data_IF_474403037266
#
_entry.id   IF_474403037266
#
_cell.length_a   1.000
_cell.length_b   1.000
_cell.length_c   1.000
_cell.angle_alpha   90.00
_cell.angle_beta   90.00
_cell.angle_gamma   90.00
#
_symmetry.space_group_name_H-M   'P 1'
#
loop_
_entity.id
_entity.type
_entity.pdbx_description
1 polymer ?
#
# COMPACT_ATOMS: atom_id res chain seq x y z
N UNK A 1 -36.92 -102.80 -66.90
CA UNK A 1 -35.93 -102.05 -65.40
C UNK A 1 -35.60 -101.32 -66.33
N UNK A 2 -34.27 -101.23 -66.86
CA UNK A 2 -33.58 -100.26 -67.28
C UNK A 2 -33.46 -98.78 -67.29
N UNK A 3 -35.24 -98.67 -68.42
CA UNK A 3 -36.03 -97.33 -68.58
C UNK A 3 -36.15 -96.76 -67.56
N UNK A 4 -36.61 -97.34 -66.59
CA UNK A 4 -36.57 -96.68 -65.46
C UNK A 4 -35.97 -96.20 -64.15
N UNK A 5 -34.78 -96.85 -64.42
CA UNK A 5 -33.88 -96.37 -63.18
C UNK A 5 -32.93 -95.19 -64.10
N UNK A 6 -32.75 -95.20 -65.25
CA UNK A 6 -32.26 -94.04 -66.34
C UNK A 6 -33.15 -92.71 -66.36
N UNK A 7 -34.44 -92.60 -66.07
CA UNK A 7 -35.59 -91.24 -66.10
C UNK A 7 -35.19 -91.16 -65.06
N UNK A 8 -35.08 -92.30 -63.63
CA UNK A 8 -34.57 -91.50 -62.31
C UNK A 8 -33.63 -90.90 -61.57
N UNK A 9 -32.60 -91.69 -62.64
CA UNK A 9 -30.96 -91.10 -62.19
C UNK A 9 -31.03 -89.80 -62.93
N UNK A 10 -31.61 -89.14 -64.13
CA UNK A 10 -31.98 -87.94 -65.11
C UNK A 10 -32.91 -86.92 -63.86
N UNK A 11 -33.74 -87.05 -63.13
CA UNK A 11 -34.88 -86.62 -62.42
C UNK A 11 -33.72 -85.86 -61.47
N UNK A 12 -32.94 -87.13 -60.47
CA UNK A 12 -31.82 -86.97 -59.30
C UNK A 12 -30.81 -85.69 -59.47
N UNK A 13 -30.22 -86.38 -61.27
CA UNK A 13 -29.46 -85.12 -61.09
C UNK A 13 -29.76 -83.21 -61.32
N UNK A 14 -31.03 -83.67 -62.40
CA UNK A 14 -31.82 -82.36 -62.55
C UNK A 14 -32.08 -82.12 -61.32
N UNK A 15 -32.56 -82.74 -60.15
CA UNK A 15 -32.86 -82.02 -58.84
C UNK A 15 -31.80 -81.53 -58.45
N UNK A 16 -30.72 -82.58 -58.51
CA UNK A 16 -29.45 -81.80 -57.35
C UNK A 16 -28.73 -80.34 -58.03
N UNK A 17 -29.15 -80.55 -59.76
CA UNK A 17 -28.64 -79.37 -60.10
C UNK A 17 -29.71 -77.76 -59.89
N UNK A 18 -30.45 -78.11 -59.85
CA UNK A 18 -31.33 -77.08 -59.34
C UNK A 18 -31.36 -76.42 -57.99
N UNK A 19 -30.71 -77.31 -56.85
CA UNK A 19 -30.83 -77.22 -55.60
C UNK A 19 -28.95 -76.36 -55.40
N UNK A 20 -28.02 -77.08 -56.37
CA UNK A 20 -26.66 -76.60 -56.41
C UNK A 20 -26.55 -75.11 -57.15
N UNK A 21 -28.09 -74.64 -57.89
CA UNK A 21 -28.16 -73.43 -58.93
C UNK A 21 -28.54 -72.39 -57.83
N UNK A 22 -29.61 -72.78 -56.82
CA UNK A 22 -29.90 -72.26 -55.84
C UNK A 22 -29.17 -71.40 -54.93
N UNK A 23 -28.14 -73.05 -54.53
CA UNK A 23 -27.19 -72.61 -53.51
C UNK A 23 -26.43 -71.46 -54.08
N UNK A 24 -26.15 -71.61 -55.03
CA UNK A 24 -25.09 -70.67 -55.72
C UNK A 24 -26.21 -69.39 -56.26
N UNK A 25 -27.23 -69.17 -56.62
CA UNK A 25 -27.47 -67.84 -56.16
C UNK A 25 -28.04 -67.21 -54.89
N UNK A 26 -28.39 -67.93 -54.17
CA UNK A 26 -28.39 -67.47 -52.64
C UNK A 26 -27.06 -66.67 -51.85
N UNK A 27 -25.55 -67.75 -52.64
CA UNK A 27 -24.99 -67.45 -52.23
C UNK A 27 -24.12 -65.97 -52.79
N UNK A 28 -23.96 -65.84 -54.00
CA UNK A 28 -24.22 -64.55 -54.78
C UNK A 28 -25.40 -63.10 -54.33
N UNK A 29 -26.22 -63.64 -54.00
CA UNK A 29 -27.17 -62.31 -53.05
C UNK A 29 -26.73 -62.21 -51.76
N UNK A 30 -26.09 -63.26 -50.69
CA UNK A 30 -25.85 -62.80 -49.57
C UNK A 30 -24.25 -62.29 -49.80
N UNK A 31 -23.57 -62.22 -50.31
CA UNK A 31 -22.12 -62.06 -50.90
C UNK A 31 -22.05 -60.29 -51.79
N UNK A 32 -23.38 -60.21 -52.54
CA UNK A 32 -23.88 -59.08 -52.93
C UNK A 32 -24.38 -58.23 -51.66
N UNK A 33 -25.20 -58.23 -51.07
CA UNK A 33 -25.48 -57.76 -49.65
C UNK A 33 -24.44 -57.32 -49.08
N UNK A 34 -23.64 -58.33 -48.47
CA UNK A 34 -22.34 -57.74 -47.70
C UNK A 34 -21.58 -56.67 -48.15
N UNK A 35 -21.49 -56.71 -49.76
CA UNK A 35 -20.76 -55.89 -50.51
C UNK A 35 -21.46 -54.64 -49.90
N UNK A 36 -22.32 -54.76 -50.63
CA UNK A 36 -23.10 -53.18 -50.19
C UNK A 36 -23.00 -52.60 -49.04
N UNK A 37 -23.22 -53.16 -48.03
CA UNK A 37 -23.28 -53.08 -46.74
C UNK A 37 -21.89 -52.81 -46.04
N UNK A 38 -20.80 -53.14 -47.14
CA UNK A 38 -19.27 -52.80 -46.73
C UNK A 38 -19.02 -51.27 -47.63
N UNK A 39 -19.78 -51.23 -48.66
CA UNK A 39 -19.88 -49.96 -49.26
C UNK A 39 -20.51 -48.66 -48.25
N UNK A 40 -21.17 -49.02 -47.85
CA UNK A 40 -22.32 -48.31 -47.06
C UNK A 40 -21.15 -47.80 -45.63
N UNK A 41 -21.01 -48.51 -45.08
CA UNK A 41 -19.96 -48.14 -44.09
C UNK A 41 -18.20 -47.90 -44.28
N UNK A 42 -17.79 -48.71 -45.30
CA UNK A 42 -16.97 -47.42 -45.68
C UNK A 42 -16.98 -45.95 -46.35
N UNK A 43 -18.43 -45.52 -46.96
CA UNK A 43 -18.74 -43.90 -47.17
C UNK A 43 -18.98 -43.42 -46.22
N UNK A 44 -19.32 -44.02 -44.91
CA UNK A 44 -19.95 -43.72 -43.67
C UNK A 44 -18.11 -43.03 -42.53
N UNK A 45 -17.54 -44.19 -42.57
CA UNK A 45 -16.06 -43.87 -42.75
C UNK A 45 -15.52 -42.52 -43.00
N UNK A 46 -15.63 -42.51 -44.32
CA UNK A 46 -15.42 -41.16 -45.02
C UNK A 46 -15.46 -40.13 -44.56
N UNK A 47 -16.75 -40.08 -44.69
CA UNK A 47 -17.83 -38.68 -44.03
C UNK A 47 -17.24 -38.33 -42.95
N UNK A 48 -17.29 -39.34 -41.94
CA UNK A 48 -16.85 -39.38 -40.15
C UNK A 48 -15.37 -38.50 -39.96
N UNK A 49 -14.23 -38.93 -41.08
CA UNK A 49 -13.35 -38.66 -41.25
C UNK A 49 -12.93 -36.92 -41.46
N UNK A 50 -13.67 -36.85 -42.78
CA UNK A 50 -13.99 -35.46 -43.04
C UNK A 50 -14.57 -34.67 -42.33
N UNK A 51 -15.86 -34.83 -41.33
CA UNK A 51 -16.89 -34.15 -40.38
C UNK A 51 -15.19 -34.04 -39.54
N UNK A 52 -14.39 -35.44 -38.62
CA UNK A 52 -13.20 -34.74 -37.65
C UNK A 52 -12.06 -33.97 -38.39
N UNK A 53 -11.70 -33.92 -39.67
CA UNK A 53 -10.91 -33.35 -40.09
C UNK A 53 -11.34 -32.05 -39.99
N UNK A 54 -12.63 -31.54 -40.67
CA UNK A 54 -12.57 -29.72 -40.39
C UNK A 54 -12.91 -29.14 -38.75
N UNK A 55 -13.80 -30.66 -37.86
CA UNK A 55 -13.59 -29.91 -36.70
C UNK A 55 -12.18 -30.02 -35.83
N UNK A 56 -11.17 -30.44 -36.52
CA UNK A 56 -9.88 -30.43 -36.00
C UNK A 56 -9.63 -28.81 -36.46
N UNK A 57 -9.86 -28.28 -37.78
CA UNK A 57 -9.02 -26.99 -38.36
C UNK A 57 -9.80 -26.02 -37.64
N UNK A 58 -11.43 -26.28 -37.66
CA UNK A 58 -11.43 -25.33 -36.55
C UNK A 58 -11.44 -24.85 -35.35
N UNK A 59 -10.92 -26.16 -34.45
CA UNK A 59 -10.28 -25.96 -33.30
C UNK A 59 -9.21 -25.38 -33.39
N UNK A 60 -8.51 -25.66 -34.24
CA UNK A 60 -6.75 -24.86 -34.71
C UNK A 60 -6.76 -23.29 -34.74
N UNK A 61 -7.79 -23.16 -35.60
CA UNK A 61 -8.16 -21.79 -36.13
C UNK A 61 -8.62 -21.01 -35.01
N UNK A 62 -9.49 -21.91 -33.95
CA UNK A 62 -9.99 -21.11 -32.55
C UNK A 62 -8.95 -20.52 -32.03
N UNK A 63 -8.26 -21.91 -31.45
CA UNK A 63 -6.95 -21.94 -30.67
C UNK A 63 -5.94 -20.55 -30.98
N UNK A 64 -5.50 -20.65 -32.19
CA UNK A 64 -5.00 -19.64 -33.05
C UNK A 64 -5.60 -17.99 -32.96
N UNK A 65 -6.47 -18.23 -33.14
CA UNK A 65 -7.46 -16.56 -33.14
C UNK A 65 -7.01 -16.09 -31.48
N UNK A 66 -7.97 -17.19 -30.81
CA UNK A 66 -7.68 -16.86 -28.88
C UNK A 66 -6.06 -16.02 -28.43
N UNK A 67 -5.39 -17.26 -28.90
CA UNK A 67 -3.68 -16.51 -29.14
C UNK A 67 -3.11 -15.22 -29.46
N UNK A 68 -4.07 -15.29 -30.89
CA UNK A 68 -3.97 -13.74 -31.07
C UNK A 68 -3.83 -12.48 -30.23
N UNK A 69 -5.63 -12.86 -29.62
CA UNK A 69 -6.00 -11.75 -29.01
C UNK A 69 -5.12 -11.66 -28.01
N UNK A 70 -5.02 -12.50 -27.23
CA UNK A 70 -3.60 -12.99 -26.08
C UNK A 70 -3.23 -11.97 -25.81
N UNK A 71 -2.14 -11.86 -27.00
CA UNK A 71 -0.72 -11.44 -27.29
C UNK A 71 -0.84 -9.76 -27.25
N UNK A 72 -1.93 -9.22 -28.25
CA UNK A 72 -2.58 -8.32 -28.84
C UNK A 72 -2.76 -7.62 -26.91
N UNK A 73 -3.64 -8.17 -26.14
CA UNK A 73 -3.88 -7.56 -25.09
C UNK A 73 -2.75 -7.37 -24.04
N UNK A 74 -1.83 -8.37 -23.91
CA UNK A 74 -0.50 -8.12 -23.53
C UNK A 74 0.33 -7.28 -23.64
N UNK A 75 0.20 -6.59 -25.19
CA UNK A 75 1.32 -5.95 -26.22
C UNK A 75 0.89 -4.78 -25.64
N UNK A 76 -0.74 -4.37 -25.73
CA UNK A 76 -1.47 -3.15 -25.09
C UNK A 76 -0.90 -2.73 -23.62
N UNK A 77 -1.42 -4.09 -22.72
CA UNK A 77 -1.11 -3.31 -21.46
C UNK A 77 0.34 -3.50 -21.10
N UNK A 78 1.00 -3.80 -21.55
CA UNK A 78 3.31 -3.42 -21.47
C UNK A 78 3.04 -1.82 -21.92
N UNK A 79 2.82 -2.07 -23.15
CA UNK A 79 2.75 -0.38 -23.60
C UNK A 79 1.86 0.77 -22.68
N UNK A 80 0.91 0.54 -22.13
CA UNK A 80 0.21 1.39 -21.03
C UNK A 80 1.00 1.34 -19.79
N UNK A 81 1.28 0.17 -19.43
CA UNK A 81 2.24 0.01 -18.20
C UNK A 81 3.30 1.44 -18.51
N UNK A 82 3.90 0.94 -19.35
CA UNK A 82 5.13 1.57 -19.54
C UNK A 82 5.13 3.59 -20.08
N UNK A 83 3.74 3.91 -20.46
CA UNK A 83 3.13 4.97 -20.47
C UNK A 83 2.76 5.47 -19.35
N UNK A 84 2.22 4.86 -18.61
CA UNK A 84 1.80 5.35 -17.05
C UNK A 84 3.39 5.10 -15.95
N UNK A 85 4.37 4.46 -16.26
CA UNK A 85 5.43 4.80 -15.55
C UNK A 85 6.22 5.59 -16.16
N UNK A 86 6.31 6.05 -17.33
CA UNK A 86 6.78 7.20 -17.49
C UNK A 86 6.25 8.71 -17.24
N UNK A 87 4.80 8.79 -17.15
CA UNK A 87 4.49 9.91 -16.73
C UNK A 87 4.68 9.77 -15.46
N UNK A 88 4.51 8.84 -14.50
CA UNK A 88 4.79 9.22 -13.23
C UNK A 88 5.84 9.37 -12.49
N UNK A 89 7.65 8.57 -13.34
CA UNK A 89 8.40 9.44 -13.73
C UNK A 89 9.01 10.53 -13.86
N UNK A 90 7.66 11.13 -14.82
CA UNK A 90 8.31 12.83 -15.45
C UNK A 90 7.41 13.55 -14.36
N UNK A 91 6.61 13.31 -13.53
CA UNK A 91 5.80 13.88 -12.41
C UNK A 91 6.82 13.85 -11.57
N UNK A 92 7.43 12.95 -11.01
CA UNK A 92 8.02 12.82 -9.81
C UNK A 92 9.63 14.10 -10.39
N UNK A 93 10.43 13.75 -11.46
CA UNK A 93 11.11 14.62 -11.62
C UNK A 93 10.63 15.81 -11.60
N UNK A 94 9.69 16.88 -12.08
CA UNK A 94 9.14 17.84 -12.23
C UNK A 94 8.96 18.13 -10.37
N UNK A 95 8.59 17.45 -9.66
CA UNK A 95 8.22 17.49 -8.19
C UNK A 95 9.74 17.72 -7.65
N UNK A 96 10.88 17.37 -7.85
CA UNK A 96 12.14 17.31 -7.33
C UNK A 96 12.47 18.79 -7.89
N UNK A 97 12.13 18.83 -8.81
CA UNK A 97 13.15 19.96 -9.72
C UNK A 97 12.25 21.52 -9.34
N UNK A 98 10.87 21.38 -9.34
CA UNK A 98 9.94 22.59 -8.38
C UNK A 98 10.75 22.66 -6.95
N UNK A 99 10.89 21.61 -5.72
CA UNK A 99 11.47 21.64 -4.64
C UNK A 99 12.70 22.39 -4.70
N UNK A 100 13.09 21.84 -5.62
CA UNK A 100 14.94 22.61 -5.26
C UNK A 100 14.70 23.86 -5.98
N UNK A 101 13.80 24.58 -7.04
CA UNK A 101 14.27 25.94 -7.61
C UNK A 101 13.47 26.80 -6.48
N UNK A 102 12.34 26.11 -5.87
CA UNK A 102 11.71 26.78 -4.65
C UNK A 102 12.56 27.36 -3.29
N UNK A 103 13.21 26.22 -2.94
CA UNK A 103 13.90 25.40 -1.32
C UNK A 103 15.37 27.04 -1.73
N UNK A 104 15.80 27.15 -3.16
CA UNK A 104 17.29 27.77 -3.00
C UNK A 104 16.70 29.75 -2.88
N UNK A 105 16.10 29.95 -3.10
CA UNK A 105 15.48 31.05 -3.56
C UNK A 105 15.03 31.58 -1.38
N UNK A 106 14.41 30.76 -1.16
CA UNK A 106 13.39 30.50 0.01
C UNK A 106 14.77 30.46 1.37
N UNK A 107 15.90 29.94 1.17
CA UNK A 107 16.98 30.13 1.98
C UNK A 107 17.63 31.38 1.64
N UNK A 108 17.66 31.53 0.51
CA UNK A 108 18.68 33.07 0.09
C UNK A 108 17.81 34.37 0.54
N UNK A 109 16.28 34.09 0.67
CA UNK A 109 15.52 34.99 1.42
C UNK A 109 16.11 35.28 2.65
N UNK A 110 16.13 34.10 3.64
CA UNK A 110 16.50 33.79 4.81
C UNK A 110 18.10 34.14 5.29
N UNK A 111 19.04 34.05 4.25
CA UNK A 111 20.18 34.23 4.74
C UNK A 111 20.45 36.10 4.38
N UNK A 112 19.64 36.94 3.39
CA UNK A 112 19.11 37.96 3.39
C UNK A 112 18.89 38.61 4.52
N UNK A 113 17.85 38.18 4.96
CA UNK A 113 16.82 38.74 6.21
C UNK A 113 18.48 39.05 7.40
N UNK A 114 18.76 37.97 7.80
CA UNK A 114 19.91 37.29 8.75
C UNK A 114 20.90 38.33 8.28
N UNK A 115 21.43 38.90 7.04
CA UNK A 115 22.26 40.02 7.45
C UNK A 115 21.86 41.37 7.21
N UNK A 116 20.91 41.10 7.19
CA UNK A 116 19.84 43.03 6.78
C UNK A 116 19.57 43.37 9.01
N UNK A 117 19.34 42.22 9.93
CA UNK A 117 19.08 42.27 11.19
C UNK A 117 20.19 43.14 11.84
N UNK A 118 21.48 43.61 11.30
CA UNK A 118 22.57 44.19 11.83
C UNK A 118 22.30 45.83 11.60
N UNK A 119 21.15 46.09 10.64
CA UNK A 119 21.14 47.33 9.79
C UNK A 119 19.97 47.90 10.20
N UNK A 120 18.78 47.29 10.61
CA UNK A 120 17.59 47.55 10.86
C UNK A 120 17.71 47.58 12.92
N UNK A 121 17.27 48.56 12.95
CA UNK A 121 17.26 49.03 14.43
C UNK A 121 15.91 49.21 14.96
N UNK A 122 15.18 49.69 14.17
CA UNK A 122 13.77 50.30 14.63
C UNK A 122 12.89 49.14 14.50
N UNK A 123 11.59 49.29 15.71
CA UNK A 123 10.89 47.67 15.96
C UNK A 123 10.24 47.41 15.22
N UNK A 124 9.73 48.37 14.51
CA UNK A 124 8.46 47.56 13.08
C UNK A 124 9.43 46.88 12.02
N UNK A 125 10.83 47.63 11.69
CA UNK A 125 11.75 46.67 10.42
C UNK A 125 12.25 45.36 11.06
N UNK A 126 13.06 45.34 12.07
CA UNK A 126 13.17 43.39 13.20
C UNK A 126 11.42 42.78 13.19
N UNK A 127 10.67 43.48 12.94
CA UNK A 127 8.86 42.63 13.16
C UNK A 127 8.85 42.21 11.71
N UNK A 128 9.06 43.00 10.70
CA UNK A 128 9.16 42.83 9.76
C UNK A 128 10.23 41.74 8.64
N UNK A 129 11.01 42.41 9.31
CA UNK A 129 12.24 41.16 8.56
C UNK A 129 11.83 39.68 9.12
N UNK A 130 11.39 39.64 10.52
CA UNK A 130 10.71 38.29 11.45
C UNK A 130 9.87 37.67 10.36
N UNK A 131 8.58 38.33 9.95
CA UNK A 131 7.67 38.07 8.92
C UNK A 131 7.87 37.41 7.65
N UNK A 132 9.22 38.01 7.35
CA UNK A 132 9.76 37.45 6.20
C UNK A 132 10.67 36.64 5.98
N UNK A 133 11.07 36.29 7.12
CA UNK A 133 11.80 34.95 7.69
C UNK A 133 10.92 33.80 8.13
N UNK A 134 9.66 33.86 8.55
CA UNK A 134 8.54 33.15 8.86
C UNK A 134 8.24 32.72 7.89
N UNK A 135 7.53 33.73 6.63
CA UNK A 135 7.30 33.46 5.92
C UNK A 135 8.08 32.36 4.76
N UNK A 136 9.41 32.68 4.45
CA UNK A 136 10.38 31.93 3.71
C UNK A 136 10.29 30.81 4.59
N UNK A 137 10.53 30.64 5.47
CA UNK A 137 10.85 28.86 6.57
C UNK A 137 9.24 28.39 6.04
N UNK A 138 8.23 28.97 6.17
CA UNK A 138 7.27 28.32 5.63
C UNK A 138 6.65 27.71 4.48
N UNK A 139 7.21 28.46 3.45
CA UNK A 139 7.52 28.18 2.06
C UNK A 139 8.04 27.39 1.85
N UNK A 140 9.48 26.63 2.78
CA UNK A 140 10.21 26.27 2.63
C UNK A 140 9.80 24.68 3.53
N UNK A 141 9.03 24.85 4.34
CA UNK A 141 8.44 23.39 4.65
C UNK A 141 7.15 23.29 4.01
N UNK A 142 6.36 23.91 3.39
CA UNK A 142 5.28 23.63 2.56
C UNK A 142 6.43 22.12 1.45
N UNK A 143 7.08 23.17 0.38
CA UNK A 143 8.06 22.27 -0.41
C UNK A 143 7.67 21.12 0.32
N UNK A 144 9.42 21.24 1.43
CA UNK A 144 9.32 19.55 1.83
C UNK A 144 8.44 18.78 2.26
N UNK A 145 7.35 18.85 2.56
CA UNK A 145 5.80 18.25 2.43
C UNK A 145 5.13 17.73 1.78
N UNK A 146 5.38 18.34 0.20
CA UNK A 146 4.68 18.34 -0.56
C UNK A 146 5.72 16.95 -1.38
N UNK A 147 7.22 17.13 -1.16
CA UNK A 147 8.26 16.34 -1.97
C UNK A 147 8.00 14.75 -0.97
N UNK A 148 8.13 15.18 0.56
CA UNK A 148 7.71 13.80 1.38
C UNK A 148 6.35 13.03 1.45
N UNK A 149 5.19 13.87 0.93
CA UNK A 149 4.18 13.55 0.47
C UNK A 149 3.82 12.56 -1.14
N UNK A 150 4.79 12.93 -1.81
CA UNK A 150 4.53 12.44 -3.09
C UNK A 150 5.40 11.12 -2.88
N UNK A 151 6.76 11.23 -2.08
CA UNK A 151 7.68 10.27 -2.03
C UNK A 151 6.63 9.21 -1.20
N UNK A 152 5.87 8.84 -0.35
CA UNK A 152 5.11 8.19 0.34
C UNK A 152 4.21 7.41 -0.26
N UNK A 153 3.12 8.34 -0.91
CA UNK A 153 2.06 7.58 -2.27
C UNK A 153 2.88 7.23 -3.11
N UNK A 154 4.11 7.56 -3.86
CA UNK A 154 4.34 6.79 -4.48
C UNK A 154 5.52 4.81 -4.11
N UNK A 155 5.59 5.06 -3.53
CA UNK A 155 6.10 3.67 -1.89
C UNK A 155 7.66 4.52 -2.70
N UNK A 156 8.29 5.08 -2.71
CA UNK A 156 9.71 5.47 -3.01
C UNK A 156 10.55 6.10 -1.72
N UNK A 157 9.60 6.03 -0.71
CA UNK A 157 10.47 6.63 0.82
C UNK A 157 11.26 4.80 1.00
N UNK A 158 11.76 4.80 1.81
CA UNK A 158 12.94 4.13 2.64
C UNK A 158 12.29 3.96 3.93
N UNK A 159 12.33 3.28 3.87
CA UNK A 159 12.68 3.09 5.97
C UNK A 159 14.12 3.00 6.51
N UNK A 160 14.71 3.47 7.42
CA UNK A 160 16.19 3.85 7.71
C UNK A 160 16.43 3.07 8.98
N UNK A 161 16.24 1.73 9.54
CA UNK A 161 16.41 1.82 11.24
C UNK A 161 17.48 1.77 11.49
N UNK A 162 17.27 2.98 12.37
CA UNK A 162 18.49 2.89 13.71
C UNK A 162 18.28 2.49 15.10
N UNK A 163 19.62 2.40 15.91
CA UNK A 163 19.12 2.32 17.46
C UNK A 163 18.58 3.77 18.23
N UNK A 164 17.62 3.87 18.62
CA UNK A 164 17.23 4.62 19.35
C UNK A 164 16.83 4.35 21.13
N UNK A 165 16.63 6.09 22.08
CA UNK A 165 15.89 5.50 23.42
C UNK A 165 14.69 6.30 22.66
N UNK A 166 13.51 5.77 23.13
CA UNK A 166 11.94 6.27 23.28
C UNK A 166 11.81 7.21 24.15
N UNK A 167 12.82 7.24 25.30
CA UNK A 167 12.63 8.13 25.91
C UNK A 167 13.34 9.61 25.80
N UNK A 168 14.16 9.38 24.93
CA UNK A 168 14.97 10.49 24.94
C UNK A 168 14.57 10.80 23.20
N UNK A 169 13.93 10.39 22.54
CA UNK A 169 13.19 11.16 21.82
C UNK A 169 11.88 11.72 21.75
N UNK A 170 11.16 11.40 22.26
CA UNK A 170 10.23 12.39 23.02
C UNK A 170 10.53 13.55 23.86
N UNK A 171 11.83 13.30 24.77
CA UNK A 171 12.35 14.28 25.64
C UNK A 171 13.03 15.49 24.33
N UNK A 172 13.68 15.06 23.38
CA UNK A 172 14.13 16.29 22.27
C UNK A 172 12.71 16.67 21.25
N UNK A 173 12.06 16.20 21.43
CA UNK A 173 10.76 16.97 20.66
C UNK A 173 10.03 17.45 21.42
N UNK A 174 9.47 17.45 22.74
CA UNK A 174 9.24 18.37 23.90
C UNK A 174 10.03 19.40 24.25
N UNK A 175 11.32 19.27 24.67
CA UNK A 175 11.77 20.57 24.70
C UNK A 175 12.19 21.07 23.11
N UNK A 176 11.87 20.89 22.33
CA UNK A 176 11.69 21.65 20.71
C UNK A 176 10.60 22.23 20.96
N UNK A 177 9.26 22.12 21.39
CA UNK A 177 8.17 22.77 21.01
C UNK A 177 7.64 23.04 22.48
N UNK A 178 8.51 23.28 23.27
CA UNK A 178 8.44 24.06 24.70
C UNK A 178 8.39 25.61 24.54
N UNK A 179 9.24 26.20 24.07
CA UNK A 179 9.16 27.44 23.75
C UNK A 179 7.45 27.97 23.12
N UNK A 180 7.83 27.26 22.19
CA UNK A 180 5.86 27.61 21.52
C UNK A 180 4.72 27.56 22.41
N UNK A 181 4.44 26.36 23.14
CA UNK A 181 4.04 26.22 23.77
C UNK A 181 3.93 27.67 25.39
N UNK A 182 5.13 27.95 25.75
CA UNK A 182 5.10 28.73 26.51
C UNK A 182 4.68 29.98 25.50
N UNK A 183 5.02 30.38 25.23
CA UNK A 183 4.72 31.89 24.14
C UNK A 183 2.88 31.58 24.20
N UNK A 184 2.15 30.77 23.96
CA UNK A 184 0.64 30.05 24.00
C UNK A 184 0.13 30.45 25.61
N UNK A 185 0.92 30.34 26.29
CA UNK A 185 0.37 29.94 27.73
C UNK A 185 0.41 28.61 28.01
N UNK A 186 0.55 27.65 27.49
CA UNK A 186 0.15 26.10 27.15
C UNK A 186 1.09 25.49 28.38
N UNK A 187 0.49 24.62 29.46
CA UNK A 187 1.22 23.55 30.01
C UNK A 187 1.56 22.51 29.09
N UNK A 188 2.65 22.01 28.54
CA UNK A 188 3.09 20.47 28.33
C UNK A 188 4.03 19.56 29.36
N UNK A 189 3.43 18.34 29.22
CA UNK A 189 3.87 17.60 29.90
C UNK A 189 4.29 16.11 28.61
N UNK A 190 5.04 15.32 29.75
CA UNK A 190 5.22 14.18 28.99
C UNK A 190 5.70 12.83 29.86
N UNK A 191 5.52 12.12 30.02
CA UNK A 191 5.65 10.59 30.30
C UNK A 191 6.15 9.28 29.59
N UNK A 192 7.02 8.98 29.93
CA UNK A 192 7.26 7.60 29.04
C UNK A 192 7.42 6.40 30.01
N UNK A 193 6.96 5.21 29.80
CA UNK A 193 6.55 3.88 30.50
C UNK A 193 7.22 2.81 29.20
N UNK A 194 8.35 2.19 30.26
CA UNK A 194 8.69 1.18 29.76
C UNK A 194 8.50 -0.30 30.03
N UNK A 195 7.06 -1.27 29.80
CA UNK A 195 7.08 -1.84 30.54
C UNK A 195 7.64 -3.08 30.10
N UNK A 196 8.44 -4.42 31.13
CA UNK A 196 8.84 -4.87 31.40
C UNK A 196 9.16 -6.07 29.98
N UNK A 197 9.77 -6.17 29.04
CA UNK A 197 10.28 -7.52 28.32
C UNK A 197 11.10 -8.61 29.57
N UNK A 198 9.96 -9.54 30.01
CA UNK A 198 10.99 -10.52 30.54
C UNK A 198 12.41 -10.55 31.30
N UNK A 199 11.82 -10.34 32.68
CA UNK A 199 12.72 -10.70 34.15
C UNK A 199 11.21 -10.11 34.96
N UNK A 200 11.13 -11.66 35.78
CA UNK A 200 10.17 -11.80 36.79
C UNK A 200 11.26 -11.04 37.59
N UNK A 201 11.03 -9.90 38.19
CA UNK A 201 11.00 -9.59 39.69
C UNK A 201 10.74 -8.14 39.48
N UNK A 202 9.89 -8.37 40.63
CA UNK A 202 9.36 -6.97 41.51
C UNK A 202 8.50 -6.16 41.12
N UNK A 203 7.17 -5.95 41.50
CA UNK A 203 6.17 -4.96 41.60
C UNK A 203 6.87 -3.88 42.59
N UNK A 204 6.11 -2.49 42.06
CA UNK A 204 6.41 -1.49 42.60
C UNK A 204 7.35 -0.15 42.31
N UNK A 205 6.99 0.39 40.96
CA UNK A 205 6.84 1.92 41.75
C UNK A 205 6.97 3.26 40.72
N UNK A 206 5.55 3.47 40.99
CA UNK A 206 5.53 5.19 40.85
C UNK A 206 6.47 6.02 40.79
N UNK A 207 7.36 6.08 39.65
CA UNK A 207 8.85 6.66 39.56
C UNK A 207 8.90 8.46 39.07
N UNK A 208 8.21 9.33 39.94
CA UNK A 208 8.58 10.42 39.68
C UNK A 208 10.00 10.42 39.01
N UNK A 209 9.89 11.78 38.58
CA UNK A 209 11.13 12.47 37.48
C UNK A 209 12.39 12.46 37.51
N UNK A 210 12.61 11.98 38.80
CA UNK A 210 13.89 12.16 38.70
C UNK A 210 15.30 10.89 38.97
N UNK A 211 14.94 9.51 38.72
CA UNK A 211 15.55 8.68 38.50
C UNK A 211 16.49 8.68 37.28
N UNK A 212 17.68 8.44 36.94
CA UNK A 212 18.02 8.03 35.59
C UNK A 212 17.58 7.00 35.07
N UNK A 213 16.71 7.18 33.92
CA UNK A 213 15.91 6.16 33.42
C UNK A 213 17.16 5.26 32.58
N UNK A 214 16.75 4.17 32.86
CA UNK A 214 17.67 3.07 32.22
C UNK A 214 17.76 3.01 30.83
N UNK A 215 18.40 3.42 29.88
CA UNK A 215 18.38 4.28 28.78
C UNK A 215 18.14 2.65 28.08
N UNK A 216 16.83 2.25 27.19
CA UNK A 216 16.83 0.90 26.74
C UNK A 216 16.82 1.78 25.55
N UNK A 217 17.56 0.98 24.63
CA UNK A 217 17.18 0.98 23.49
C UNK A 217 16.81 0.15 22.09
N UNK A 218 15.93 0.37 21.06
CA UNK A 218 15.35 0.09 20.18
C UNK A 218 15.85 0.05 18.52
N UNK A 219 15.38 -0.29 18.34
CA UNK A 219 15.50 -0.17 16.00
C UNK A 219 14.42 0.08 15.85
N UNK A 220 14.32 1.25 14.95
CA UNK A 220 13.40 1.60 13.95
C UNK A 220 13.84 2.84 13.62
N UNK A 221 13.09 3.25 12.77
CA UNK A 221 13.07 4.53 12.24
C UNK A 221 13.13 5.99 13.21
N UNK A 222 13.97 6.27 13.71
CA UNK A 222 13.54 7.26 14.47
C UNK A 222 13.21 8.48 14.05
N UNK A 223 13.99 8.93 13.04
CA UNK A 223 13.92 10.09 12.13
C UNK A 223 12.08 10.47 11.60
N UNK A 224 11.82 9.13 11.28
CA UNK A 224 10.04 9.19 10.82
C UNK A 224 9.38 9.49 12.13
N UNK A 225 9.89 8.49 13.02
CA UNK A 225 9.08 8.22 14.71
C UNK A 225 9.06 9.98 14.82
N UNK A 226 9.94 10.44 15.04
CA UNK A 226 10.34 12.02 15.29
C UNK A 226 9.50 12.75 14.65
N UNK A 227 9.47 12.80 13.18
CA UNK A 227 8.67 13.54 12.64
C UNK A 227 7.44 13.13 12.71
N UNK A 228 6.96 11.94 12.89
CA UNK A 228 5.57 11.88 13.48
C UNK A 228 5.11 12.26 14.53
N UNK A 229 5.97 12.54 15.40
CA UNK A 229 5.48 12.74 16.99
C UNK A 229 5.44 14.07 16.75
N UNK A 230 6.36 14.77 16.29
CA UNK A 230 6.40 16.46 15.96
C UNK A 230 5.28 17.35 15.30
N UNK A 231 4.76 16.48 13.99
CA UNK A 231 4.10 16.63 13.70
C UNK A 231 2.64 16.57 14.58
N UNK A 232 2.42 16.20 15.09
CA UNK A 232 1.09 15.71 16.33
C UNK A 232 1.15 16.58 17.24
N UNK A 233 2.56 16.97 17.85
CA UNK A 233 2.90 17.98 18.62
C UNK A 233 2.36 19.38 18.57
N UNK A 234 3.10 19.52 17.25
CA UNK A 234 2.96 21.10 16.49
C UNK A 234 1.39 21.24 16.51
N UNK A 235 0.44 20.10 16.11
CA UNK A 235 -0.25 20.12 15.98
C UNK A 235 -1.69 20.30 17.45
N UNK A 236 -1.31 19.48 18.20
CA UNK A 236 -1.57 20.07 19.42
C UNK A 236 -1.36 21.20 20.07
N UNK A 237 -0.56 22.10 20.36
CA UNK A 237 -0.33 23.31 20.61
C UNK A 237 -0.71 24.39 19.64
N UNK A 238 -0.93 24.10 17.93
CA UNK A 238 -1.16 24.78 17.39
C UNK A 238 -2.93 25.25 17.58
N UNK A 239 -3.94 24.19 17.51
CA UNK A 239 -5.07 23.87 18.08
C UNK A 239 -5.92 23.96 19.52
N UNK A 240 -4.93 24.21 20.51
CA UNK A 240 -4.90 24.95 21.66
C UNK A 240 -4.78 26.14 22.00
N UNK A 241 -5.89 26.78 22.21
CA UNK A 241 -5.82 28.22 22.56
C UNK A 241 -5.54 28.52 24.04
N UNK A 242 -6.14 27.34 25.22
CA UNK A 242 -5.92 27.47 26.35
C UNK A 242 -5.50 26.21 27.20
N UNK A 243 -4.76 25.68 28.06
CA UNK A 243 -5.28 24.54 28.88
C UNK A 243 -3.84 23.77 28.46
N UNK A 244 -3.59 22.12 28.06
CA UNK A 244 -2.24 21.72 28.24
C UNK A 244 -2.33 20.45 27.31
N UNK A 245 -1.26 19.88 26.81
CA UNK A 245 -1.00 19.40 25.52
C UNK A 245 -0.23 17.80 26.88
N UNK A 246 -1.09 17.07 26.90
CA UNK A 246 0.07 16.05 27.18
C UNK A 246 0.32 14.38 26.61
N UNK A 247 1.90 14.70 26.41
CA UNK A 247 2.65 13.32 25.36
C UNK A 247 2.88 12.29 26.17
N UNK A 248 2.36 10.90 25.70
CA UNK A 248 2.78 9.89 26.41
C UNK A 248 3.26 8.70 25.45
N UNK A 249 4.71 8.52 25.86
CA UNK A 249 5.49 7.34 25.09
C UNK A 249 5.02 6.17 26.18
N UNK A 250 4.72 5.03 25.79
CA UNK A 250 4.80 3.30 26.42
C UNK A 250 5.88 2.20 25.29
N UNK A 251 6.35 1.77 25.97
CA UNK A 251 6.91 0.09 25.30
C UNK A 251 5.71 -0.81 25.80
N UNK A 252 5.64 -1.49 24.65
CA UNK A 252 4.95 -3.11 25.49
C UNK A 252 4.91 -3.71 24.66
N UNK A 253 4.59 -5.37 24.90
CA UNK A 253 4.71 -6.14 24.12
C UNK A 253 3.30 -6.58 23.79
N UNK A 254 3.11 -6.80 22.24
CA UNK A 254 1.86 -6.18 21.58
C UNK A 254 1.70 -7.70 20.37
N UNK A 255 1.18 -9.18 21.05
CA UNK A 255 1.30 -10.08 20.06
C UNK A 255 2.55 -10.49 19.95
N UNK A 256 3.26 -10.55 20.67
CA UNK A 256 4.78 -10.86 20.90
C UNK A 256 5.94 -9.72 19.94
N UNK A 257 5.17 -8.98 19.83
CA UNK A 257 6.79 -8.10 19.10
C UNK A 257 6.48 -6.84 20.06
N UNK A 258 7.57 -6.36 20.32
CA UNK A 258 8.19 -4.74 21.03
C UNK A 258 7.24 -3.62 20.01
N UNK A 259 6.27 -3.23 20.80
CA UNK A 259 5.57 -1.83 19.95
C UNK A 259 5.25 -0.85 20.71
N UNK A 260 6.20 0.11 20.02
CA UNK A 260 5.94 1.51 20.48
C UNK A 260 4.45 2.47 20.63
N UNK A 261 4.11 2.68 21.87
CA UNK A 261 2.99 3.79 21.80
C UNK A 261 3.03 4.97 22.09
N UNK A 262 2.58 5.64 20.89
CA UNK A 262 2.33 7.15 21.20
C UNK A 262 1.24 7.69 21.12
N UNK A 263 1.06 8.63 22.55
CA UNK A 263 -0.27 8.97 22.48
C UNK A 263 0.15 11.03 22.96
N UNK A 264 -0.90 11.59 22.14
CA UNK A 264 -0.63 13.10 21.96
C UNK A 264 -1.84 13.27 22.32
N UNK A 265 -2.51 14.30 23.62
CA UNK A 265 -3.33 14.51 24.05
C UNK A 265 -3.31 15.88 23.90
N UNK A 266 -4.16 16.59 23.16
CA UNK A 266 -4.61 18.01 23.78
C UNK A 266 -5.85 18.27 24.14
N UNK A 267 -6.39 19.39 25.01
CA UNK A 267 -7.47 20.20 25.37
C UNK A 267 -8.25 21.55 24.46
N UNK A 268 -7.69 21.26 23.16
CA UNK A 268 -8.17 21.96 22.59
C UNK A 268 -9.64 22.19 21.90
N UNK A 269 -9.74 22.64 20.63
CA UNK A 269 -11.04 22.83 19.99
C UNK A 269 -11.80 21.42 19.82
N UNK A 270 -11.22 20.35 19.42
CA UNK A 270 -12.10 19.11 19.16
C UNK A 270 -12.22 19.22 18.12
N UNK A 271 -12.85 17.65 17.60
CA UNK A 271 -13.37 17.91 15.96
C UNK A 271 -14.74 17.04 16.07
N UNK A 272 -15.71 17.25 14.70
CA UNK A 272 -17.21 16.74 14.53
C UNK A 272 -16.93 15.33 14.15
N UNK A 273 -17.64 14.73 14.19
CA UNK A 273 -17.62 13.71 13.67
C UNK A 273 -16.86 13.47 12.13
N UNK A 274 -17.77 14.53 11.24
CA UNK A 274 -17.66 14.60 9.49
C UNK A 274 -15.89 15.47 9.95
N UNK A 275 -15.16 15.70 10.64
CA UNK A 275 -13.85 16.28 10.56
C UNK A 275 -13.14 15.21 10.80
N UNK A 276 -13.34 14.32 11.63
CA UNK A 276 -12.59 13.07 12.35
C UNK A 276 -12.44 12.17 10.96
N UNK A 277 -13.64 12.22 10.23
CA UNK A 277 -13.73 11.01 8.47
C UNK A 277 -12.65 11.93 7.84
N UNK A 278 -12.34 13.06 8.00
CA UNK A 278 -11.77 14.03 6.73
C UNK A 278 -10.35 14.63 6.48
N UNK A 279 -9.83 14.25 8.33
CA UNK A 279 -8.77 14.96 8.95
C UNK A 279 -7.39 14.42 8.61
N UNK A 280 -7.48 13.22 7.91
CA UNK A 280 -6.25 12.31 7.15
C UNK A 280 -5.90 12.68 5.98
N UNK A 281 -6.94 13.21 4.74
CA UNK A 281 -7.23 13.75 3.72
C UNK A 281 -6.27 14.41 3.20
N UNK A 282 -5.01 14.26 2.63
CA UNK A 282 -4.37 15.46 2.12
C UNK A 282 -5.01 16.65 1.56
N UNK A 283 -4.44 18.19 1.46
CA UNK A 283 -4.62 19.39 1.60
C UNK A 283 -6.13 19.49 2.03
N UNK A 284 -6.51 19.50 3.26
CA UNK A 284 -7.74 19.30 4.15
C UNK A 284 -7.90 19.89 4.86
N UNK A 285 -8.61 21.67 5.27
CA UNK A 285 -8.23 22.48 6.41
C UNK A 285 -9.85 22.20 6.91
N UNK A 286 -9.91 22.20 7.97
CA UNK A 286 -11.35 21.91 8.79
C UNK A 286 -11.89 23.31 8.83
N UNK A 287 -13.48 23.38 8.98
CA UNK A 287 -13.92 24.39 9.15
C UNK A 287 -13.97 25.14 10.67
N UNK A 288 -13.08 24.16 11.67
CA UNK A 288 -13.02 24.77 13.04
C UNK A 288 -11.37 24.95 12.89
N UNK A 289 -10.54 25.00 12.19
CA UNK A 289 -9.39 25.42 12.02
C UNK A 289 -9.28 26.86 11.14
N UNK A 290 -10.25 27.28 10.65
CA UNK A 290 -10.45 29.05 10.02
C UNK A 290 -9.44 29.84 10.77
N UNK A 291 -8.69 30.50 9.52
CA UNK A 291 -7.29 31.30 10.57
C UNK A 291 -6.49 30.91 10.81
N UNK A 292 -6.12 29.91 11.26
CA UNK A 292 -5.27 29.10 11.87
C UNK A 292 -3.69 28.62 10.75
N UNK A 293 -2.91 29.38 10.59
CA UNK A 293 -1.86 28.40 9.15
C UNK A 293 -1.53 27.46 9.36
N UNK A 294 -1.51 26.43 7.81
CA UNK A 294 -1.14 25.03 7.88
C UNK A 294 -1.50 24.64 6.32
N UNK A 295 -0.61 23.76 6.10
CA UNK A 295 -0.48 22.93 4.52
C UNK A 295 -1.49 22.32 4.41
N UNK A 296 -2.06 21.17 5.52
CA UNK A 296 -3.33 20.30 5.29
C UNK A 296 -2.51 18.73 4.56
N UNK A 297 -1.44 18.85 4.59
CA UNK A 297 -0.10 17.73 4.43
C UNK A 297 -0.26 16.94 5.53
N UNK A 298 0.31 17.73 6.98
CA UNK A 298 0.50 16.78 8.00
C UNK A 298 0.25 16.10 8.49
N UNK A 299 -1.04 15.94 8.67
CA UNK A 299 -2.21 14.28 9.41
C UNK A 299 -2.18 13.17 8.18
N UNK A 300 -2.37 13.86 7.09
CA UNK A 300 -2.02 12.91 5.86
C UNK A 300 -0.55 11.98 5.26
N UNK A 301 0.52 13.06 5.99
CA UNK A 301 1.82 12.40 5.56
C UNK A 301 2.35 11.44 7.31
N UNK A 302 1.52 11.68 8.12
CA UNK A 302 1.66 10.80 9.58
C UNK A 302 0.94 9.62 9.55
N UNK A 303 -0.02 9.24 8.64
CA UNK A 303 -0.80 8.32 8.29
C UNK A 303 0.09 7.32 7.52
N UNK A 304 0.68 8.45 6.49
CA UNK A 304 1.26 7.24 5.33
C UNK A 304 2.98 6.65 6.06
N UNK A 305 3.24 7.33 6.89
CA UNK A 305 4.75 7.12 7.69
C UNK A 305 4.64 6.35 8.76
N UNK A 306 3.14 6.21 9.65
CA UNK A 306 2.79 5.43 10.39
C UNK A 306 2.22 3.36 9.46
N UNK A 307 1.74 3.82 8.62
CA UNK A 307 1.46 3.07 7.40
C UNK A 307 2.80 1.77 7.06
N UNK A 308 3.48 3.43 6.93
CA UNK A 308 5.05 2.66 5.79
C UNK A 308 6.28 2.08 7.21
N UNK A 309 5.84 2.11 8.45
CA UNK A 309 6.42 1.61 9.50
C UNK A 309 5.61 0.55 10.21
N UNK A 310 4.61 -0.08 9.00
CA UNK A 310 4.09 -1.49 9.64
C UNK A 310 3.11 -0.95 10.99
N UNK A 311 2.64 0.45 11.47
CA UNK A 311 2.32 0.65 12.56
C UNK A 311 0.53 1.17 12.11
N UNK A 312 -0.06 1.37 13.47
CA UNK A 312 -1.46 1.94 13.09
C UNK A 312 -1.85 3.51 14.08
N UNK A 313 -2.69 4.26 13.34
CA UNK A 313 -3.12 5.60 13.95
C UNK A 313 -4.55 5.81 14.10
N UNK A 314 -4.70 6.02 15.21
CA UNK A 314 -5.72 6.40 16.03
C UNK A 314 -6.52 7.65 16.62
N UNK A 315 -7.37 8.06 16.38
CA UNK A 315 -7.96 9.41 16.57
C UNK A 315 -9.24 9.73 17.45
N UNK A 316 -8.93 9.78 19.06
CA UNK A 316 -10.18 10.20 19.80
C UNK A 316 -10.24 11.96 19.57
N UNK A 317 -11.42 12.38 19.22
CA UNK A 317 -11.84 13.42 19.59
C UNK A 317 -13.50 13.73 20.03
N UNK A 318 -13.31 14.80 20.06
CA UNK A 318 -15.11 16.07 20.96
C UNK A 318 -14.76 16.97 20.62
N UNK A 319 -15.62 17.39 19.37
CA UNK A 319 -15.89 18.90 19.78
C UNK A 319 -16.02 19.85 20.88
N UNK A 320 -15.03 21.27 21.39
CA UNK A 320 -15.00 21.77 22.96
C UNK A 320 -14.21 21.15 23.97
N UNK A 321 -13.76 19.46 23.64
CA UNK A 321 -13.34 18.75 24.88
C UNK A 321 -11.44 18.41 24.24
N UNK A 322 -11.24 18.62 22.68
CA UNK A 322 -9.68 18.65 22.70
C UNK A 322 -9.74 16.88 21.48
N UNK A 323 -8.38 16.69 21.49
CA UNK A 323 -8.41 15.50 20.53
C UNK A 323 -7.09 14.55 21.19
N UNK A 324 -7.04 13.01 20.68
CA UNK A 324 -6.21 12.32 21.61
C UNK A 324 -6.00 11.55 20.38
N UNK A 325 -4.64 11.58 19.74
CA UNK A 325 -3.92 11.04 18.77
C UNK A 325 -3.00 9.52 19.31
N UNK A 326 -3.12 8.53 18.70
CA UNK A 326 -2.48 7.57 19.51
C UNK A 326 -1.67 6.82 18.27
N UNK A 327 -0.66 6.49 18.15
CA UNK A 327 0.31 6.23 17.30
C UNK A 327 0.69 4.74 17.94
N UNK A 328 0.70 3.38 17.57
CA UNK A 328 1.37 2.25 17.22
C UNK A 328 2.46 1.98 16.41
N UNK A 329 3.48 1.95 16.40
CA UNK A 329 4.44 1.14 15.83
C UNK A 329 5.40 0.21 16.49
N UNK A 330 5.67 -1.25 15.38
CA UNK A 330 6.72 -2.01 16.20
C UNK A 330 8.14 -1.71 15.77
N UNK A 331 8.80 -2.11 17.08
CA UNK A 331 10.37 -1.94 17.13
C UNK A 331 10.78 -3.16 17.48
N UNK A 332 12.25 -3.18 17.11
CA UNK A 332 13.21 -4.21 17.66
C UNK A 332 13.92 -3.83 18.33
N UNK A 333 14.62 -4.73 19.53
CA UNK A 333 15.32 -4.43 20.73
C UNK A 333 16.81 -4.28 19.69
N UNK A 334 17.13 -3.14 20.21
CA UNK A 334 18.40 -3.01 19.68
C UNK A 334 19.77 -3.90 20.03
N UNK A 335 20.60 -4.66 19.52
CA UNK A 335 21.48 -5.00 19.82
C UNK A 335 22.23 -4.77 20.74
N UNK A 336 22.92 -5.51 21.86
CA UNK A 336 23.76 -4.71 23.52
C UNK A 336 24.89 -3.99 23.18
N UNK A 337 25.44 -4.39 21.35
CA UNK A 337 26.48 -3.64 21.24
C UNK A 337 26.58 -2.02 20.39
N UNK A 338 25.47 -1.74 20.16
CA UNK A 338 24.82 -0.57 19.59
C UNK A 338 24.20 0.88 20.66
N UNK A 339 25.24 0.94 21.90
CA UNK A 339 24.44 1.62 22.91
C UNK A 339 25.82 2.93 22.41
N UNK A 340 25.21 3.84 21.95
CA UNK A 340 26.60 4.93 21.87
C UNK A 340 26.53 5.94 23.30
N UNK A 341 27.96 5.24 23.84
CA UNK A 341 28.92 6.21 25.12
C UNK A 341 28.37 7.60 25.06
#
# INVERSE_FOLDING_TARGET
LKMVSAKLALRSAKHLSDVHQREKDAMQESISKAMEARKHLLWQMELLAIVAFFAIVIMIWFIWRDARKERIYRENLEAANEEIQRIMNQRERLLLTITHDIKAPAASISGFIDLMKDYVSNPQGIECLQNIKNSAAHLSHLVASLLDYHQLENGLMKVQPTSFSPAQLVAESVEGMKLRAEEKGLAISFECKIKGMGTSDSSDSSETSDSPMKKKFFRADAFRIRQILDNLVSNAIKYTDRGNVTIQAQVSEILGKPTLTLSVKDTGKGMTDEEKQKVFQAFTRLKSAQGIEGTGLGLSITQELVSLLGGEIILHSTLGKGSTFIVTIPIEPAPKEESPE
#
